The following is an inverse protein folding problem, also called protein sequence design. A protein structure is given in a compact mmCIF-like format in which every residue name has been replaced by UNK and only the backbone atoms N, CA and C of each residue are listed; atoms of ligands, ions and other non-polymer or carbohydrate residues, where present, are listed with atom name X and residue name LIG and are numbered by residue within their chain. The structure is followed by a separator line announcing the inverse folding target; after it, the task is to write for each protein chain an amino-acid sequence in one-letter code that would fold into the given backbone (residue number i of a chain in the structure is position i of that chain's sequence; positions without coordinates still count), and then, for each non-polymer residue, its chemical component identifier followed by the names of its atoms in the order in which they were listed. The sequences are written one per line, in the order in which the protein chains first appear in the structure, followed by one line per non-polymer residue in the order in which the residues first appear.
data_IF_815093629204
#
_entry.id   IF_815093629204
#
_cell.length_a   1.000
_cell.length_b   1.000
_cell.length_c   1.000
_cell.angle_alpha   90.00
_cell.angle_beta   90.00
_cell.angle_gamma   90.00
#
_symmetry.space_group_name_H-M   'P 1'
#
loop_
_entity.id
_entity.type
_entity.pdbx_description
1 polymer ?
#
# COMPACT_ATOMS: atom_id res chain seq x y z
N UNK A 1 2.11 -0.58 18.65
CA UNK A 1 3.79 -0.68 18.28
C UNK A 1 3.82 -1.42 17.00
N UNK A 2 5.04 -1.03 16.42
CA UNK A 2 5.30 -1.25 14.88
C UNK A 2 6.57 -1.66 15.49
N UNK A 3 6.65 -3.35 14.92
CA UNK A 3 7.74 -3.83 15.17
C UNK A 3 8.51 -4.46 14.07
N UNK A 4 7.60 -4.15 12.35
CA UNK A 4 8.50 -4.71 11.44
C UNK A 4 9.91 -3.67 11.24
N UNK A 5 9.91 -2.06 12.13
CA UNK A 5 10.99 -1.91 11.82
C UNK A 5 11.86 -1.09 13.40
N UNK A 6 13.30 -0.83 13.13
CA UNK A 6 14.15 -0.79 14.42
C UNK A 6 13.15 1.10 14.79
N UNK A 7 12.69 2.26 14.08
CA UNK A 7 12.52 3.07 14.70
C UNK A 7 10.75 2.75 15.00
N UNK A 8 10.12 1.79 14.32
CA UNK A 8 9.33 1.17 14.65
C UNK A 8 8.70 1.11 16.73
N UNK A 9 9.59 0.23 16.64
CA UNK A 9 10.27 -0.02 18.30
C UNK A 9 11.11 1.15 18.92
N UNK A 10 11.69 2.10 18.48
CA UNK A 10 12.24 3.13 19.61
C UNK A 10 11.31 4.57 19.62
N UNK A 11 9.77 4.79 18.75
CA UNK A 11 9.01 5.17 18.54
C UNK A 11 8.25 4.77 20.00
N UNK A 12 7.77 3.20 19.75
CA UNK A 12 7.29 2.78 21.40
C UNK A 12 5.59 2.45 21.11
N UNK A 13 5.09 2.27 21.91
CA UNK A 13 3.46 1.85 22.41
C UNK A 13 2.71 3.10 22.88
N UNK A 14 1.67 3.17 22.27
CA UNK A 14 0.48 4.44 22.24
C UNK A 14 -0.61 3.65 22.84
N UNK A 15 -1.54 4.05 23.95
CA UNK A 15 -2.59 3.33 24.23
C UNK A 15 -4.04 4.38 23.37
N UNK A 16 -3.57 4.86 22.68
CA UNK A 16 -4.70 5.52 21.60
C UNK A 16 -4.99 4.46 20.95
N UNK A 17 -5.70 3.94 20.57
CA UNK A 17 -6.67 3.65 19.67
C UNK A 17 -7.03 4.49 18.53
N UNK A 18 -6.22 4.01 17.41
CA UNK A 18 -6.18 5.00 15.92
C UNK A 18 -7.26 4.04 15.22
N UNK A 19 -7.42 2.67 15.45
CA UNK A 19 -8.52 1.65 14.64
C UNK A 19 -8.70 0.71 15.63
N UNK A 20 -10.11 0.36 15.77
CA UNK A 20 -11.03 -0.75 15.93
C UNK A 20 -11.78 -1.60 14.78
N UNK A 21 -11.80 -1.18 13.88
CA UNK A 21 -12.43 -1.90 13.19
C UNK A 21 -14.26 -1.85 13.25
N UNK A 22 -14.70 -1.37 14.48
CA UNK A 22 -16.14 -0.90 14.56
C UNK A 22 -16.25 0.57 14.89
N UNK A 23 -15.33 1.08 15.13
CA UNK A 23 -15.42 2.53 15.09
C UNK A 23 -14.60 3.24 14.42
N UNK A 24 -15.35 4.48 13.68
CA UNK A 24 -14.54 5.16 12.88
C UNK A 24 -13.69 6.35 14.71
N UNK A 25 -12.13 6.41 14.46
CA UNK A 25 -11.42 7.11 14.98
C UNK A 25 -11.37 8.69 14.89
N UNK A 26 -11.76 9.50 15.63
CA UNK A 26 -11.36 10.81 14.98
C UNK A 26 -9.79 11.44 14.93
N UNK A 27 -9.35 10.68 15.26
CA UNK A 27 -7.81 10.46 15.97
C UNK A 27 -6.85 10.24 14.48
N UNK A 28 -6.38 11.11 13.61
CA UNK A 28 -5.56 10.95 12.96
C UNK A 28 -4.32 9.21 13.11
N UNK A 29 -4.27 8.43 12.20
CA UNK A 29 -3.46 7.45 12.56
C UNK A 29 -1.43 8.28 12.78
N UNK A 30 -1.30 7.72 13.22
CA UNK A 30 0.35 8.27 13.52
C UNK A 30 1.46 7.76 12.47
N UNK A 31 2.55 8.38 12.04
CA UNK A 31 2.92 8.01 10.85
C UNK A 31 4.38 8.47 11.13
N UNK A 32 5.79 7.31 11.47
CA UNK A 32 6.74 7.50 11.63
C UNK A 32 7.52 8.66 10.40
N UNK A 33 8.36 9.49 10.78
CA UNK A 33 8.78 10.30 10.14
C UNK A 33 8.26 11.86 9.36
N UNK A 34 6.94 11.91 9.74
CA UNK A 34 5.83 12.64 9.56
C UNK A 34 4.90 13.33 10.18
N UNK A 35 5.07 12.57 11.55
CA UNK A 35 3.69 13.02 12.74
C UNK A 35 4.91 13.84 13.51
N UNK A 36 6.20 13.29 13.83
CA UNK A 36 7.38 13.07 14.85
C UNK A 36 8.31 12.46 14.18
N UNK A 37 9.73 13.49 14.96
CA UNK A 37 11.24 13.21 13.96
C UNK A 37 12.16 12.70 15.31
N UNK A 38 12.21 12.70 16.14
CA UNK A 38 12.85 12.38 17.66
C UNK A 38 12.05 11.75 18.31
N UNK A 39 12.71 11.02 18.93
CA UNK A 39 12.01 10.22 20.35
C UNK A 39 10.92 10.69 21.55
N UNK A 40 11.51 12.49 22.10
CA UNK A 40 11.11 13.19 22.30
C UNK A 40 9.59 13.74 21.96
N UNK A 41 9.09 13.73 20.82
CA UNK A 41 8.45 14.52 19.85
C UNK A 41 7.48 13.03 20.12
N UNK A 42 7.80 11.81 20.04
CA UNK A 42 6.89 10.76 20.11
C UNK A 42 6.36 10.66 21.64
N UNK A 43 7.19 10.80 22.47
CA UNK A 43 6.89 10.84 24.13
C UNK A 43 5.67 11.88 24.18
N UNK A 44 5.76 12.86 23.75
CA UNK A 44 5.02 14.40 23.57
C UNK A 44 3.42 13.53 22.88
N UNK A 45 3.59 12.97 22.53
CA UNK A 45 2.62 12.68 21.51
C UNK A 45 1.59 11.07 22.47
N UNK A 46 2.60 10.84 23.32
CA UNK A 46 1.56 9.65 24.65
C UNK A 46 2.42 8.43 24.18
N UNK A 47 3.53 8.45 23.61
CA UNK A 47 4.10 7.43 22.57
C UNK A 47 5.16 7.00 24.11
N UNK A 48 5.02 5.86 24.87
CA UNK A 48 5.52 5.31 26.19
C UNK A 48 6.78 4.53 25.81
N UNK A 49 8.09 4.06 26.04
CA UNK A 49 9.06 3.45 25.54
C UNK A 49 8.60 1.93 26.02
N UNK A 50 9.23 0.92 24.75
CA UNK A 50 8.94 -0.52 25.26
C UNK A 50 10.81 -0.96 25.01
N UNK A 51 11.57 -0.18 24.79
CA UNK A 51 12.87 -0.72 25.20
C UNK A 51 13.52 -0.07 26.27
N UNK A 52 14.43 0.01 27.39
CA UNK A 52 15.13 0.59 27.81
C UNK A 52 16.23 2.18 27.97
N UNK A 53 15.43 2.86 28.49
CA UNK A 53 15.75 4.14 27.69
C UNK A 53 17.57 4.71 28.41
N UNK A 54 17.47 4.42 29.98
CA UNK A 54 18.49 4.85 30.86
C UNK A 54 18.99 3.15 31.50
N UNK A 55 19.38 2.57 31.01
CA UNK A 55 20.14 0.97 31.80
C UNK A 55 21.56 0.94 31.83
N UNK A 56 21.87 0.88 33.06
CA UNK A 56 23.41 1.30 32.66
C UNK A 56 24.03 -0.46 32.81
N UNK A 57 22.78 -1.29 33.50
CA UNK A 57 23.80 -3.00 32.85
C UNK A 57 22.66 -3.67 32.38
N UNK A 58 22.99 -4.57 31.50
CA UNK A 58 22.16 -5.71 31.01
C UNK A 58 21.05 -5.89 31.93
N UNK A 59 21.25 -6.26 33.17
CA UNK A 59 19.87 -6.89 34.01
C UNK A 59 18.81 -5.85 34.21
N UNK A 60 19.73 -4.14 34.30
CA UNK A 60 18.56 -3.28 34.47
C UNK A 60 18.38 -3.30 33.11
N UNK A 61 19.14 -3.32 32.14
CA UNK A 61 18.30 -3.16 30.30
C UNK A 61 17.25 -4.17 30.09
N UNK A 62 17.20 -5.03 30.69
CA UNK A 62 16.60 -6.27 30.48
C UNK A 62 14.98 -6.38 31.81
N UNK A 63 14.87 -5.57 32.77
CA UNK A 63 13.93 -5.29 33.67
C UNK A 63 13.43 -4.54 33.15
N UNK A 64 13.94 -3.15 32.73
CA UNK A 64 13.19 -1.83 32.13
C UNK A 64 12.61 -2.35 30.95
N UNK A 65 13.28 -3.31 30.03
CA UNK A 65 12.47 -3.36 28.91
C UNK A 65 11.00 -4.31 29.18
N UNK A 66 9.97 -3.08 28.46
CA UNK A 66 8.65 -3.82 28.45
C UNK A 66 8.16 -4.75 27.36
N UNK A 67 9.09 -4.90 26.40
CA UNK A 67 9.25 -5.82 25.46
C UNK A 67 9.67 -7.26 26.17
N UNK A 68 11.00 -7.01 27.00
CA UNK A 68 11.40 -8.09 27.55
C UNK A 68 10.15 -9.39 28.77
N UNK A 69 9.38 -7.97 29.53
CA UNK A 69 8.70 -8.20 30.55
C UNK A 69 7.66 -9.08 29.57
N UNK A 70 7.30 -8.69 28.39
CA UNK A 70 5.76 -9.50 27.68
C UNK A 70 6.54 -11.01 27.32
N UNK A 71 8.05 -11.04 26.64
CA UNK A 71 8.34 -11.86 26.09
C UNK A 71 8.63 -12.84 27.25
N UNK A 72 8.74 -13.08 27.97
CA UNK A 72 9.02 -13.42 29.62
C UNK A 72 7.52 -13.69 30.39
N UNK A 73 6.29 -13.26 29.89
CA UNK A 73 5.36 -13.31 30.29
C UNK A 73 4.81 -14.60 29.80
N UNK A 74 5.30 -14.68 28.00
CA UNK A 74 4.83 -15.63 27.35
C UNK A 74 5.59 -16.70 27.46
N UNK A 75 6.54 -17.01 27.89
CA UNK A 75 7.58 -18.06 28.16
C UNK A 75 6.77 -18.40 29.82
N UNK A 76 6.66 -17.80 30.52
CA UNK A 76 5.92 -18.26 31.30
C UNK A 76 4.58 -18.95 31.91
N UNK A 77 3.56 -18.51 30.08
CA UNK A 77 2.45 -19.38 30.21
C UNK A 77 2.02 -19.34 28.66
N UNK A 78 2.91 -20.96 28.22
CA UNK A 78 3.31 -21.02 26.82
C UNK A 78 1.84 -21.80 26.25
N UNK A 79 1.70 -21.22 25.30
CA UNK A 79 0.31 -21.51 24.38
C UNK A 79 0.58 -22.91 23.94
N UNK A 80 -0.33 -24.19 23.67
CA UNK A 80 0.28 -25.30 22.89
C UNK A 80 0.70 -24.89 21.44
N UNK A 81 1.56 -25.63 20.83
CA UNK A 81 2.19 -25.64 19.14
C UNK A 81 1.14 -25.80 18.76
N UNK A 82 0.14 -26.75 18.85
CA UNK A 82 -1.05 -27.52 17.83
C UNK A 82 -2.29 -27.69 18.67
N UNK A 83 -3.41 -27.50 17.77
CA UNK A 83 -4.59 -27.21 18.59
C UNK A 83 -5.38 -26.10 18.57
N UNK A 84 -6.64 -25.96 19.14
CA UNK A 84 -7.18 -24.89 19.16
C UNK A 84 -6.63 -23.71 20.54
N UNK A 85 -6.69 -22.43 20.49
CA UNK A 85 -6.47 -21.77 21.23
C UNK A 85 -8.12 -21.81 22.30
N UNK A 86 -6.83 -21.08 23.25
CA UNK A 86 -8.21 -21.59 24.09
C UNK A 86 -9.58 -19.87 24.36
N UNK A 87 -10.73 -20.15 24.96
CA UNK A 87 -11.26 -19.43 24.79
C UNK A 87 -11.34 -18.44 25.19
N UNK A 88 -10.43 -18.19 26.14
CA UNK A 88 -9.76 -16.68 26.79
C UNK A 88 -8.98 -15.96 25.79
N UNK A 89 -8.23 -16.22 24.71
CA UNK A 89 -7.91 -15.78 23.90
C UNK A 89 -7.94 -15.16 22.64
N UNK A 90 -9.12 -14.02 22.72
CA UNK A 90 -9.71 -13.50 21.76
C UNK A 90 -8.89 -12.61 20.50
N UNK A 91 -9.26 -13.51 19.71
CA UNK A 91 -8.93 -12.81 18.33
C UNK A 91 -9.86 -12.46 17.12
N UNK A 92 -11.15 -11.98 17.93
CA UNK A 92 -11.41 -10.70 16.78
C UNK A 92 -11.32 -9.67 16.66
N UNK A 93 -11.81 -8.73 15.38
CA UNK A 93 -11.31 -7.71 15.13
C UNK A 93 -11.96 -6.24 16.25
N UNK A 94 -12.88 -7.14 16.95
CA UNK A 94 -13.43 -5.96 18.20
C UNK A 94 -12.77 -6.23 19.20
N UNK A 95 -11.95 -7.15 19.58
CA UNK A 95 -11.18 -7.53 21.10
C UNK A 95 -10.58 -6.10 21.79
N UNK A 96 -10.92 -6.32 23.10
CA UNK A 96 -10.33 -5.31 23.70
C UNK A 96 -8.66 -5.15 23.66
N UNK A 97 -8.13 -3.94 23.23
CA UNK A 97 -6.56 -4.19 23.40
C UNK A 97 -5.99 -3.27 24.21
N UNK A 98 -5.16 -4.03 25.28
CA UNK A 98 -4.62 -3.44 26.35
C UNK A 98 -3.12 -3.07 25.65
N UNK A 99 -2.71 -1.94 25.91
CA UNK A 99 -1.48 -1.41 25.86
C UNK A 99 -0.90 -1.05 27.35
N UNK A 100 -0.45 -1.92 28.39
CA UNK A 100 0.30 -1.59 29.30
C UNK A 100 1.74 -0.71 29.25
N UNK A 101 1.91 -0.25 29.96
CA UNK A 101 3.15 0.59 30.21
C UNK A 101 4.29 -0.28 31.49
N UNK A 102 5.50 0.14 31.24
CA UNK A 102 6.06 -0.52 32.46
C UNK A 102 5.52 -0.93 33.99
N UNK A 103 5.33 0.27 33.96
CA UNK A 103 4.81 1.04 35.91
C UNK A 103 3.41 0.22 35.89
N UNK A 104 2.92 -0.13 34.95
CA UNK A 104 1.34 -1.03 35.13
C UNK A 104 1.61 -2.30 34.88
N UNK A 105 3.13 -3.04 34.47
CA UNK A 105 3.29 -4.37 33.55
C UNK A 105 2.67 -5.54 34.78
N UNK A 106 3.45 -5.23 36.39
CA UNK A 106 3.12 -6.33 37.28
C UNK A 106 1.36 -6.54 37.12
N UNK A 107 0.54 -5.28 37.33
CA UNK A 107 -1.11 -5.52 37.18
C UNK A 107 -1.77 -6.50 35.96
N UNK A 108 -0.89 -6.31 34.87
CA UNK A 108 -1.26 -6.34 33.55
C UNK A 108 -0.82 -8.11 33.46
N UNK A 109 -0.04 -8.35 33.92
CA UNK A 109 0.53 -9.82 34.05
C UNK A 109 -0.95 -10.41 34.80
N UNK A 110 -1.03 -10.23 36.20
CA UNK A 110 -1.56 -10.65 36.68
C UNK A 110 -3.38 -11.11 36.06
N UNK A 111 -3.51 -9.86 35.64
CA UNK A 111 -4.94 -9.67 34.76
C UNK A 111 -5.01 -10.32 33.73
N UNK A 112 -3.52 -10.62 32.68
CA UNK A 112 -3.98 -10.87 31.87
C UNK A 112 -2.89 -12.36 31.29
N UNK A 113 -2.42 -13.46 32.11
CA UNK A 113 -1.29 -13.79 31.85
C UNK A 113 -1.26 -14.70 30.95
N UNK A 114 -1.90 -14.72 29.93
CA UNK A 114 -1.85 -15.31 28.88
C UNK A 114 -1.66 -14.12 27.26
N UNK A 115 -1.57 -13.06 27.88
CA UNK A 115 -1.37 -11.87 26.92
C UNK A 115 0.30 -11.60 26.56
N UNK A 116 0.95 -12.29 26.75
CA UNK A 116 2.41 -12.00 26.60
C UNK A 116 2.66 -12.32 24.94
N UNK A 117 3.71 -12.01 24.41
CA UNK A 117 3.96 -11.28 23.26
C UNK A 117 5.14 -13.05 22.52
N UNK A 118 4.81 -13.32 21.49
CA UNK A 118 3.72 -13.14 20.35
C UNK A 118 2.55 -13.68 20.92
N UNK A 119 1.54 -12.68 20.86
CA UNK A 119 -0.02 -12.87 21.32
C UNK A 119 -0.89 -13.76 20.32
N UNK A 120 -1.64 -14.63 20.66
CA UNK A 120 -2.05 -15.61 20.04
C UNK A 120 -1.29 -17.01 19.48
N UNK A 121 0.02 -17.19 18.95
CA UNK A 121 0.90 -17.20 18.10
C UNK A 121 1.66 -18.23 19.44
N UNK A 122 2.24 -19.12 18.73
CA UNK A 122 3.06 -20.35 19.48
C UNK A 122 4.02 -19.85 20.37
N UNK A 123 4.88 -20.36 21.48
CA UNK A 123 5.93 -19.49 22.05
C UNK A 123 7.52 -19.53 20.54
N UNK A 124 7.82 -18.49 21.06
CA UNK A 124 9.65 -18.65 20.30
C UNK A 124 10.16 -19.59 20.81
N UNK A 125 11.00 -19.88 19.57
CA UNK A 125 12.01 -21.67 20.38
C UNK A 125 12.91 -21.16 21.39
N UNK A 126 13.84 -21.54 22.11
CA UNK A 126 14.33 -21.31 22.60
C UNK A 126 15.70 -20.54 22.14
N UNK A 127 15.93 -20.96 21.30
CA UNK A 127 16.91 -19.66 20.25
C UNK A 127 16.62 -18.86 19.74
N UNK A 128 15.30 -19.01 19.18
CA UNK A 128 15.22 -17.18 18.63
C UNK A 128 14.38 -16.48 20.20
N UNK A 129 13.81 -17.27 21.16
CA UNK A 129 13.98 -16.36 23.19
C UNK A 129 15.62 -15.67 23.13
N UNK A 130 16.53 -16.84 22.79
CA UNK A 130 17.41 -16.23 23.28
C UNK A 130 17.95 -14.71 22.76
N UNK A 131 18.19 -15.16 21.37
CA UNK A 131 19.11 -13.97 20.17
C UNK A 131 17.59 -13.10 20.60
N UNK A 132 16.94 -12.80 20.96
CA UNK A 132 16.12 -11.71 21.34
C UNK A 132 16.39 -10.89 22.88
N UNK A 133 16.35 -12.15 23.69
CA UNK A 133 16.83 -11.43 25.23
C UNK A 133 18.60 -11.11 25.21
N UNK A 134 19.66 -11.63 24.27
CA UNK A 134 20.87 -11.47 24.26
C UNK A 134 21.34 -9.49 23.50
N UNK A 135 19.98 -9.69 22.21
CA UNK A 135 19.78 -8.33 21.80
C UNK A 135 19.13 -7.14 22.57
N UNK A 136 18.45 -7.72 23.36
CA UNK A 136 16.87 -6.99 24.95
C UNK A 136 18.78 -6.13 25.61
N UNK A 137 19.56 -7.06 25.98
CA UNK A 137 20.49 -7.18 27.34
C UNK A 137 21.29 -5.86 26.81
N UNK A 138 21.92 -6.05 25.78
CA UNK A 138 23.08 -5.20 24.94
C UNK A 138 22.32 -4.09 24.52
N UNK A 139 20.96 -3.71 24.73
CA UNK A 139 20.67 -2.15 24.73
C UNK A 139 19.75 -2.18 23.46
N UNK A 140 19.25 -3.11 23.36
CA UNK A 140 18.91 -3.71 21.52
C UNK A 140 19.52 -2.72 20.56
N UNK A 141 20.63 -2.90 19.75
CA UNK A 141 21.76 -2.03 19.51
C UNK A 141 20.65 -1.52 17.69
N UNK A 142 21.13 -0.55 16.92
CA UNK A 142 20.49 -0.65 15.64
C UNK A 142 21.43 -1.23 14.88
N UNK A 143 20.65 -2.14 14.55
CA UNK A 143 21.05 -2.87 13.30
C UNK A 143 21.70 -1.94 12.33
N UNK A 144 23.09 -2.76 11.22
CA UNK A 144 23.57 -1.59 10.80
C UNK A 144 23.06 -2.07 9.10
N UNK A 145 22.19 -0.71 8.75
CA UNK A 145 21.57 -1.22 7.43
C UNK A 145 22.71 -2.03 6.43
N UNK A 146 21.69 -3.04 5.79
CA UNK A 146 22.60 -3.45 4.45
C UNK A 146 23.22 -2.54 3.41
N UNK A 147 24.19 -2.48 2.47
CA UNK A 147 24.32 -2.08 1.57
C UNK A 147 24.07 -2.77 0.62
N UNK A 148 23.47 -2.05 -0.65
CA UNK A 148 22.95 -2.09 -1.95
C UNK A 148 23.65 -3.72 -2.52
N UNK A 149 23.79 -4.51 -3.31
CA UNK A 149 24.49 -5.43 -3.86
C UNK A 149 25.00 -4.97 -5.05
N UNK A 150 26.23 -5.29 -5.62
CA UNK A 150 27.02 -5.03 -6.89
C UNK A 150 26.15 -4.64 -7.92
N UNK A 151 24.96 -5.59 -7.81
CA UNK A 151 24.15 -6.13 -9.11
C UNK A 151 23.12 -4.97 -9.37
N UNK A 152 22.71 -4.47 -8.23
CA UNK A 152 21.80 -3.76 -7.58
C UNK A 152 22.41 -2.02 -7.86
N UNK A 153 23.89 -2.21 -7.95
CA UNK A 153 23.93 -0.62 -7.54
C UNK A 153 24.16 0.05 -9.16
N UNK A 154 24.09 -1.19 -9.99
CA UNK A 154 23.71 -0.96 -11.61
C UNK A 154 22.51 -0.11 -11.82
N UNK A 155 21.71 -1.32 -11.19
CA UNK A 155 20.41 -0.94 -11.42
C UNK A 155 19.59 0.21 -10.97
N UNK A 156 20.39 0.78 -9.83
CA UNK A 156 19.67 1.73 -9.24
C UNK A 156 20.73 3.37 -10.07
N UNK A 157 22.02 3.41 -10.63
CA UNK A 157 22.55 3.90 -11.17
C UNK A 157 21.02 4.81 -12.88
N UNK A 158 20.94 3.71 -13.37
CA UNK A 158 20.06 3.25 -14.24
C UNK A 158 18.49 3.76 -14.23
N UNK A 159 18.05 3.03 -13.12
CA UNK A 159 16.83 3.66 -13.00
C UNK A 159 16.63 4.66 -12.28
N UNK A 160 17.66 5.53 -11.63
CA UNK A 160 17.55 7.07 -11.23
C UNK A 160 17.65 7.78 -12.45
N UNK A 161 18.68 7.56 -13.07
CA UNK A 161 18.84 8.53 -14.50
C UNK A 161 17.71 8.63 -14.97
N UNK A 162 16.59 7.46 -15.54
CA UNK A 162 15.62 6.99 -16.08
C UNK A 162 14.56 8.11 -15.26
N UNK A 163 14.50 8.22 -13.96
CA UNK A 163 13.58 8.39 -13.91
C UNK A 163 13.55 10.47 -13.26
N UNK A 164 14.76 10.96 -13.68
CA UNK A 164 15.39 12.25 -13.27
C UNK A 164 15.49 12.97 -14.71
N UNK A 165 15.51 12.28 -15.87
CA UNK A 165 15.60 13.03 -17.07
C UNK A 165 14.58 14.33 -17.33
N UNK A 166 15.04 15.83 -17.83
CA UNK A 166 14.79 16.59 -17.40
C UNK A 166 13.42 17.18 -18.23
N UNK A 167 12.91 16.16 -19.27
CA UNK A 167 12.09 17.18 -20.50
C UNK A 167 10.72 16.86 -19.32
N UNK A 168 9.91 18.01 -19.51
CA UNK A 168 8.35 17.67 -18.97
C UNK A 168 7.68 16.59 -19.11
N UNK A 169 8.13 16.10 -20.24
CA UNK A 169 7.25 14.55 -20.45
C UNK A 169 7.19 13.34 -19.35
N UNK A 170 9.02 13.12 -19.24
CA UNK A 170 9.73 12.58 -18.51
C UNK A 170 8.78 12.96 -16.72
N UNK A 171 9.20 14.29 -16.75
CA UNK A 171 9.20 14.50 -15.42
C UNK A 171 7.56 14.07 -14.93
N UNK A 172 6.91 14.60 -15.65
CA UNK A 172 4.91 13.66 -15.37
C UNK A 172 5.23 12.62 -15.55
N UNK A 173 5.90 11.52 -16.44
CA UNK A 173 5.82 10.10 -16.16
C UNK A 173 6.25 9.92 -15.18
N UNK A 174 7.50 10.16 -14.17
CA UNK A 174 8.08 9.57 -13.33
C UNK A 174 7.08 10.24 -11.87
N UNK A 175 6.68 11.25 -12.21
CA UNK A 175 5.74 11.49 -11.06
C UNK A 175 4.13 10.44 -10.96
N UNK A 176 4.10 9.92 -12.13
CA UNK A 176 2.75 9.20 -12.55
C UNK A 176 3.84 7.48 -12.08
N UNK A 177 4.29 7.33 -12.51
CA UNK A 177 5.03 6.21 -11.83
C UNK A 177 5.36 6.23 -10.07
N UNK A 178 6.27 7.25 -9.46
CA UNK A 178 6.10 7.68 -8.27
C UNK A 178 4.94 7.25 -7.56
N UNK A 179 3.70 8.06 -7.63
CA UNK A 179 2.49 7.53 -7.26
C UNK A 179 1.61 6.66 -7.41
N UNK A 180 1.91 5.97 -8.58
CA UNK A 180 1.54 4.47 -8.50
C UNK A 180 1.94 3.31 -7.96
N UNK A 181 3.38 3.42 -7.65
CA UNK A 181 4.74 2.36 -7.40
C UNK A 181 4.81 3.01 -5.72
N UNK A 182 3.86 3.89 -5.03
CA UNK A 182 4.49 4.27 -4.02
C UNK A 182 4.40 3.28 -2.71
N UNK A 183 3.73 1.93 -2.91
CA UNK A 183 3.48 1.60 -2.02
C UNK A 183 4.45 -0.29 -2.90
N UNK A 184 5.32 0.41 -3.72
CA UNK A 184 5.44 -0.68 -4.47
C UNK A 184 6.85 -1.60 -3.87
N UNK A 185 7.40 -3.08 -3.11
CA UNK A 185 8.80 -3.21 -2.86
C UNK A 185 9.34 -3.65 -4.24
N UNK A 186 9.83 -2.85 -4.30
CA UNK A 186 10.45 -3.22 -6.04
C UNK A 186 11.99 -4.16 -5.76
N UNK A 187 12.29 -4.95 -6.59
CA UNK A 187 13.30 -5.71 -6.51
C UNK A 187 13.67 -5.62 -8.16
N UNK A 188 15.06 -5.64 -8.17
CA UNK A 188 15.67 -5.67 -9.53
C UNK A 188 15.69 -7.63 -10.07
N UNK A 189 15.61 -7.44 -11.37
CA UNK A 189 15.92 -8.88 -12.09
C UNK A 189 17.46 -8.83 -11.74
N UNK A 190 18.38 -10.40 -11.62
CA UNK A 190 19.21 -10.87 -11.23
C UNK A 190 19.58 -10.36 -10.11
N UNK A 191 19.41 -9.47 -9.14
CA UNK A 191 19.26 -9.44 -7.52
C UNK A 191 19.14 -10.17 -6.54
N UNK A 192 20.11 -9.96 -5.28
CA UNK A 192 19.73 -11.09 -4.13
C UNK A 192 18.33 -10.84 -3.64
N UNK A 193 17.30 -11.85 -3.41
CA UNK A 193 15.68 -12.18 -3.06
C UNK A 193 15.11 -11.72 -2.36
N UNK A 194 15.88 -11.11 -1.43
CA UNK A 194 15.90 -10.35 -0.22
C UNK A 194 16.07 -8.48 -0.22
N UNK A 195 16.66 -8.33 -1.17
CA UNK A 195 16.49 -7.01 -1.36
C UNK A 195 15.90 -6.25 -2.18
N UNK A 196 15.09 -5.36 -1.42
CA UNK A 196 13.90 -5.08 -2.21
C UNK A 196 13.70 -2.94 -1.86
N UNK A 197 13.66 -2.13 -2.52
CA UNK A 197 13.87 -1.14 -2.25
C UNK A 197 12.53 -0.19 -2.86
N UNK A 198 11.90 0.91 -2.20
CA UNK A 198 10.87 1.99 -2.43
C UNK A 198 11.58 3.13 -3.74
N UNK A 199 10.57 3.75 -4.24
CA UNK A 199 10.72 5.54 -4.85
C UNK A 199 10.39 5.96 -3.78
N UNK A 200 11.10 6.71 -3.40
CA UNK A 200 11.11 7.99 -2.75
C UNK A 200 11.76 9.34 -3.57
N UNK A 201 11.10 10.71 -3.24
CA UNK A 201 11.51 11.98 -3.24
C UNK A 201 12.36 12.28 -2.58
N UNK A 202 13.69 13.03 -2.90
CA UNK A 202 15.01 13.33 -2.54
C UNK A 202 15.35 14.92 -2.50
N UNK A 203 15.82 15.63 -1.49
CA UNK A 203 16.52 16.64 -1.68
C UNK A 203 17.84 16.61 -2.17
N UNK A 204 18.68 15.43 -1.92
CA UNK A 204 19.82 14.94 -2.30
C UNK A 204 19.82 14.27 -3.80
N UNK A 205 20.56 14.47 -4.86
CA UNK A 205 20.82 14.26 -6.56
C UNK A 205 21.19 12.81 -6.34
N UNK A 206 20.69 11.82 -7.30
CA UNK A 206 21.61 10.34 -7.24
C UNK A 206 23.65 10.84 -7.44
N UNK A 207 23.59 9.66 -6.69
CA UNK A 207 25.50 9.46 -5.88
C UNK A 207 25.22 10.03 -4.61
N UNK A 208 24.26 10.55 -4.12
CA UNK A 208 24.58 10.99 -2.47
C UNK A 208 23.88 10.58 -1.47
N UNK A 209 24.25 10.41 -0.70
CA UNK A 209 23.23 10.28 0.63
C UNK A 209 21.62 10.52 0.30
N UNK A 210 20.69 9.76 0.22
CA UNK A 210 19.42 10.32 0.37
C UNK A 210 18.85 11.12 1.75
N UNK A 211 18.23 11.75 1.55
CA UNK A 211 16.75 12.56 2.37
C UNK A 211 16.19 13.16 1.77
N UNK A 212 15.00 11.97 2.54
CA UNK A 212 13.64 11.91 2.01
C UNK A 212 13.13 12.42 2.39
N UNK A 213 12.13 13.00 1.23
CA UNK A 213 10.95 14.29 1.57
C UNK A 213 9.86 13.36 1.71
N UNK A 214 9.36 13.00 2.93
CA UNK A 214 8.49 12.35 3.64
C UNK A 214 7.26 12.85 3.75
N UNK A 215 6.34 12.59 2.75
CA UNK A 215 4.82 13.15 2.62
C UNK A 215 3.86 12.29 3.29
N UNK A 216 2.42 12.63 3.34
CA UNK A 216 1.35 11.65 4.10
C UNK A 216 1.08 11.06 3.54
N UNK A 217 1.09 11.91 1.67
CA UNK A 217 0.69 11.39 0.61
C UNK A 217 1.14 11.41 -0.37
N UNK A 218 1.16 10.40 -1.69
CA UNK A 218 2.08 10.89 -2.73
C UNK A 218 2.05 12.02 -3.34
N UNK A 219 0.95 12.11 -3.26
CA UNK A 219 0.22 13.54 -4.42
C UNK A 219 0.60 14.71 -3.51
N UNK A 220 1.33 14.79 -2.55
CA UNK A 220 1.13 15.85 -1.25
C UNK A 220 2.36 16.79 -2.08
N UNK A 221 2.47 18.23 -1.76
CA UNK A 221 3.51 18.67 -2.29
C UNK A 221 5.27 18.53 -1.63
N UNK A 222 6.37 17.99 -2.21
CA UNK A 222 7.16 18.12 -1.83
C UNK A 222 7.84 18.97 -0.96
N UNK A 223 7.03 20.49 -1.46
CA UNK A 223 7.78 21.75 -0.22
C UNK A 223 8.95 22.69 -1.10
N UNK A 224 9.54 22.00 -2.04
CA UNK A 224 10.50 22.32 -2.83
C UNK A 224 10.24 22.00 -4.87
N UNK A 225 10.41 22.99 -5.12
CA UNK A 225 10.58 22.39 -6.53
C UNK A 225 12.03 22.11 -7.35
N UNK A 226 12.84 21.54 -6.23
CA UNK A 226 14.16 20.98 -6.92
C UNK A 226 13.84 19.39 -5.87
N UNK A 227 13.93 18.62 -6.48
CA UNK A 227 14.16 17.35 -5.68
C UNK A 227 14.36 16.15 -6.63
N UNK A 228 14.42 14.93 -6.38
CA UNK A 228 14.67 14.15 -7.36
C UNK A 228 14.26 12.54 -6.66
N UNK A 229 13.97 11.54 -7.92
CA UNK A 229 13.09 10.25 -7.41
C UNK A 229 14.54 9.83 -7.42
N UNK A 230 14.67 8.91 -6.02
CA UNK A 230 15.37 7.93 -5.73
C UNK A 230 14.95 6.82 -4.85
N UNK A 231 15.81 5.76 -5.47
CA UNK A 231 15.70 4.10 -5.14
C UNK A 231 16.40 3.95 -3.23
N UNK A 232 15.15 4.14 -2.44
CA UNK A 232 15.46 3.82 -1.63
C UNK A 232 16.01 2.23 -0.83
N UNK A 233 16.85 1.60 -0.29
CA UNK A 233 16.60 0.16 0.47
C UNK A 233 15.72 0.24 1.07
N UNK A 234 14.98 -0.79 0.91
CA UNK A 234 13.82 -0.86 2.24
C UNK A 234 14.63 -1.39 3.77
N UNK A 235 14.10 -0.47 4.62
CA UNK A 235 14.97 -0.91 5.76
C UNK A 235 14.48 -1.96 6.91
N UNK A 236 13.41 -2.65 6.45
CA UNK A 236 11.93 -2.80 7.39
C UNK A 236 12.23 -4.38 7.26
N UNK A 237 11.60 -4.96 8.20
CA UNK A 237 11.11 -6.41 7.82
C UNK A 237 9.85 -6.29 6.88
N UNK A 238 10.03 -7.65 6.03
CA UNK A 238 8.79 -8.31 5.05
C UNK A 238 7.84 -8.50 6.27
N UNK A 239 6.45 -7.73 5.66
CA UNK A 239 5.20 -8.09 6.42
C UNK A 239 4.47 -8.70 4.80
N UNK A 240 4.02 -9.90 5.78
CA UNK A 240 3.35 -10.74 4.06
C UNK A 240 1.90 -9.59 4.10
N UNK A 241 1.15 -9.16 4.69
CA UNK A 241 0.15 -7.92 4.23
C UNK A 241 0.41 -6.82 3.53
N UNK A 242 1.72 -6.40 3.99
CA UNK A 242 2.15 -5.10 3.30
C UNK A 242 3.26 -5.27 2.35
N UNK A 243 3.36 -6.77 2.07
CA UNK A 243 4.29 -6.89 0.80
C UNK A 243 4.01 -6.68 -0.57
N UNK A 244 4.15 -5.45 -0.99
CA UNK A 244 3.74 -5.82 -3.05
C UNK A 244 4.76 -5.64 -3.79
N UNK A 245 4.94 -6.80 -3.84
CA UNK A 245 6.44 -7.01 -4.65
C UNK A 245 6.24 -6.47 -6.27
N UNK A 246 7.29 -5.68 -6.54
CA UNK A 246 7.04 -5.07 -7.95
C UNK A 246 8.30 -5.17 -8.90
N UNK A 247 8.71 -5.81 -9.80
CA UNK A 247 9.82 -6.37 -10.83
C UNK A 247 10.32 -4.97 -11.56
N UNK A 248 11.25 -4.55 -11.51
CA UNK A 248 11.99 -3.83 -11.78
C UNK A 248 13.03 -4.56 -12.82
N UNK A 249 12.82 -4.75 -14.34
CA UNK A 249 14.17 -4.68 -15.26
C UNK A 249 13.89 -3.98 -16.41
N UNK A 250 14.81 -3.83 -17.42
CA UNK A 250 15.28 -3.96 -18.89
C UNK A 250 13.86 -4.05 -19.58
N UNK A 251 13.30 -4.95 -19.70
CA UNK A 251 12.18 -5.03 -20.46
C UNK A 251 10.84 -3.65 -19.35
N UNK A 252 11.49 -3.94 -18.69
CA UNK A 252 10.15 -2.98 -17.80
C UNK A 252 10.47 -1.62 -18.04
N UNK A 253 11.81 -1.05 -18.34
CA UNK A 253 11.87 0.31 -18.61
C UNK A 253 11.63 0.51 -20.02
N UNK A 254 11.75 -0.46 -21.01
CA UNK A 254 11.68 -0.23 -22.54
C UNK A 254 10.31 -0.46 -22.03
N UNK A 255 9.12 -0.87 -21.83
CA UNK A 255 7.78 -0.82 -21.69
C UNK A 255 7.16 0.49 -21.21
N UNK A 256 8.03 1.07 -20.57
CA UNK A 256 7.76 2.46 -19.95
C UNK A 256 7.87 3.51 -21.27
N UNK A 257 8.72 3.46 -21.50
CA UNK A 257 9.05 4.42 -22.76
C UNK A 257 8.05 4.10 -23.47
N UNK A 258 7.90 2.72 -24.57
CA UNK A 258 6.99 2.70 -24.87
C UNK A 258 5.18 3.26 -24.94
N UNK A 259 5.45 3.23 -23.24
CA UNK A 259 3.96 3.89 -23.06
C UNK A 259 3.80 5.27 -22.87
N UNK A 260 4.99 5.87 -22.23
CA UNK A 260 4.56 6.62 -21.73
C UNK A 260 5.48 8.09 -22.80
N UNK A 261 6.83 7.75 -23.30
CA UNK A 261 7.75 8.67 -23.97
C UNK A 261 7.96 8.41 -25.91
N UNK A 262 7.55 7.24 -26.43
CA UNK A 262 7.27 7.20 -27.77
C UNK A 262 5.96 7.68 -28.34
N UNK A 263 4.64 7.83 -27.42
CA UNK A 263 3.29 7.91 -27.78
C UNK A 263 3.44 9.46 -28.45
N UNK A 264 2.91 9.87 -29.59
CA UNK A 264 2.98 11.23 -29.97
C UNK A 264 1.97 12.04 -28.93
N UNK A 265 2.53 12.89 -28.01
CA UNK A 265 1.28 13.55 -27.17
C UNK A 265 2.65 14.98 -26.87
N UNK A 266 2.30 15.92 -26.16
CA UNK A 266 3.03 17.04 -25.57
C UNK A 266 2.44 17.18 -24.37
N UNK A 267 3.66 17.47 -23.25
CA UNK A 267 2.99 17.67 -22.19
C UNK A 267 3.72 19.33 -21.83
N UNK A 268 3.10 20.20 -21.77
CA UNK A 268 3.09 21.62 -22.12
C UNK A 268 3.35 22.17 -20.21
N UNK A 269 3.24 21.53 -19.30
CA UNK A 269 2.82 22.27 -17.83
C UNK A 269 3.08 21.29 -17.33
N UNK A 270 3.40 20.65 -15.81
CA UNK A 270 3.37 19.82 -14.72
C UNK A 270 2.31 20.16 -14.14
N UNK A 271 1.59 19.32 -13.55
CA UNK A 271 0.09 19.72 -12.70
C UNK A 271 0.77 20.03 -11.41
N UNK A 272 0.12 20.81 -10.84
CA UNK A 272 0.18 21.52 -9.28
C UNK A 272 -0.16 20.57 -8.52
N UNK A 273 0.36 20.31 -7.45
CA UNK A 273 0.12 19.99 -6.28
C UNK A 273 -0.95 20.72 -5.40
N UNK A 274 -1.58 21.41 -5.66
CA UNK A 274 -3.14 21.91 -4.96
C UNK A 274 -3.63 20.68 -5.21
N UNK A 275 -4.35 20.17 -3.57
CA UNK A 275 -4.87 19.51 -3.59
C UNK A 275 -6.46 18.85 -4.60
N UNK A 276 -6.85 19.73 -5.17
CA UNK A 276 -7.93 20.30 -5.93
C UNK A 276 -7.81 18.82 -7.50
N UNK A 277 -6.15 19.20 -7.83
CA UNK A 277 -5.92 18.39 -8.92
C UNK A 277 -4.97 17.42 -8.57
N UNK A 278 -4.24 17.44 -7.95
CA UNK A 278 -3.11 16.30 -6.95
C UNK A 278 -3.78 14.83 -6.70
N UNK A 279 -5.03 15.48 -5.89
CA UNK A 279 -5.11 14.22 -5.47
C UNK A 279 -6.47 13.54 -6.80
N UNK A 280 -6.87 13.82 -8.05
CA UNK A 280 -7.60 13.14 -8.33
C UNK A 280 -6.39 12.76 -10.01
N UNK A 281 -6.68 11.48 -10.28
CA UNK A 281 -5.32 11.26 -11.03
C UNK A 281 -6.08 11.70 -12.82
N UNK A 282 -7.12 11.22 -12.93
CA UNK A 282 -8.12 11.85 -14.21
C UNK A 282 -7.87 13.34 -14.40
N UNK A 283 -6.93 14.49 -13.28
CA UNK A 283 -6.70 15.88 -13.22
C UNK A 283 -5.28 15.55 -13.56
N UNK A 284 -4.44 15.40 -12.34
CA UNK A 284 -3.48 15.57 -12.48
C UNK A 284 -2.26 15.08 -13.67
N UNK A 285 -2.77 13.62 -14.41
CA UNK A 285 -2.62 13.07 -15.20
C UNK A 285 -3.00 13.15 -16.18
N UNK A 286 -3.91 13.95 -16.87
CA UNK A 286 -4.75 14.38 -18.19
C UNK A 286 -4.24 14.15 -18.94
N UNK A 287 -2.78 15.12 -19.64
CA UNK A 287 -1.87 15.14 -20.47
C UNK A 287 -1.11 13.94 -20.92
N UNK A 288 -1.24 12.63 -20.13
CA UNK A 288 -0.46 11.55 -20.58
C UNK A 288 -2.06 10.76 -21.20
N UNK A 289 -1.45 10.48 -22.60
CA UNK A 289 -2.88 9.42 -22.98
C UNK A 289 -3.68 8.49 -22.55
N UNK A 290 -5.02 8.43 -22.18
CA UNK A 290 -5.57 7.49 -21.73
C UNK A 290 -5.30 5.86 -21.99
N UNK A 291 -4.99 5.68 -23.18
CA UNK A 291 -4.60 4.56 -23.45
C UNK A 291 -3.45 4.21 -23.30
N UNK A 292 -1.90 4.68 -23.23
CA UNK A 292 -1.14 5.02 -21.88
C UNK A 292 -0.91 4.02 -20.93
N UNK A 293 -1.75 5.57 -19.71
CA UNK A 293 -2.30 5.09 -18.53
C UNK A 293 -2.49 3.53 -18.65
N UNK A 294 -4.45 3.22 -19.53
CA UNK A 294 -4.76 1.80 -19.00
C UNK A 294 -3.89 0.60 -19.25
N UNK A 295 -2.75 0.68 -20.27
CA UNK A 295 -2.05 -0.17 -20.57
C UNK A 295 -0.92 -0.26 -19.56
N UNK A 296 -0.43 0.59 -18.72
CA UNK A 296 0.35 0.52 -18.02
C UNK A 296 -0.63 -0.38 -16.54
N UNK A 297 -1.71 0.07 -16.59
CA UNK A 297 -2.44 -0.52 -15.00
C UNK A 297 -3.09 -1.94 -15.96
N UNK A 298 -3.05 -2.25 -17.14
CA UNK A 298 -2.92 -3.49 -17.25
C UNK A 298 -2.02 -4.51 -17.67
N UNK A 299 -0.95 -4.28 -17.65
CA UNK A 299 0.20 -4.40 -17.44
C UNK A 299 0.61 -4.96 -15.91
N UNK A 300 -0.23 -4.18 -15.05
CA UNK A 300 -0.22 -4.47 -13.47
C UNK A 300 -1.00 -4.66 -12.95
N UNK A 301 -2.26 -5.13 -13.71
CA UNK A 301 -3.61 -5.34 -13.42
C UNK A 301 -3.70 -6.62 -11.66
N UNK A 302 -2.32 -7.73 -12.04
CA UNK A 302 -2.50 -8.55 -11.12
C UNK A 302 -2.07 -7.95 -9.81
N UNK A 303 -0.90 -7.14 -9.63
CA UNK A 303 -0.36 -6.10 -8.70
C UNK A 303 -1.32 -5.34 -7.94
N UNK A 304 -1.85 -4.60 -8.66
CA UNK A 304 -3.09 -3.94 -8.09
C UNK A 304 -4.21 -4.81 -7.67
N UNK A 305 -4.94 -5.37 -8.31
CA UNK A 305 -5.76 -6.52 -7.54
C UNK A 305 -5.49 -7.41 -6.37
N UNK A 306 -4.23 -7.69 -6.39
CA UNK A 306 -3.75 -8.44 -5.10
C UNK A 306 -3.65 -6.99 -3.84
N UNK A 307 -3.10 -6.12 -4.11
CA UNK A 307 -3.08 -4.75 -3.85
C UNK A 307 -4.28 -4.35 -2.70
N UNK A 308 -5.06 -4.31 -3.74
CA UNK A 308 -6.49 -4.12 -3.21
C UNK A 308 -7.67 -5.09 -2.14
N UNK A 309 -7.17 -6.39 -2.44
CA UNK A 309 -7.69 -7.52 -2.06
C UNK A 309 -6.98 -7.25 -0.92
N UNK A 310 -5.57 -7.99 -0.73
CA UNK A 310 -4.85 -7.83 0.32
C UNK A 310 -4.87 -6.80 1.90
N UNK A 311 -4.83 -5.84 0.84
CA UNK A 311 -5.52 -4.70 1.99
C UNK A 311 -4.35 -4.57 2.16
N UNK A 312 -3.17 -3.83 2.47
CA UNK A 312 -2.07 -3.30 2.97
C UNK A 312 -2.13 -1.51 3.41
N UNK A 313 -3.32 -1.58 2.45
CA UNK A 313 -3.89 -0.10 3.63
C UNK A 313 -5.18 -0.63 4.52
N UNK A 314 -5.59 -0.46 5.54
CA UNK A 314 -7.00 0.03 6.36
C UNK A 314 -7.76 -1.46 6.61
N UNK A 315 -8.15 -1.38 5.43
CA UNK A 315 -9.33 -2.34 5.26
C UNK A 315 -9.60 -3.34 4.34
N UNK A 316 -9.16 -3.98 3.91
CA UNK A 316 -8.83 -5.17 3.36
C UNK A 316 -10.21 -6.24 3.36
N UNK A 317 -9.89 -6.49 4.73
CA UNK A 317 -10.79 -7.17 5.43
C UNK A 317 -12.65 -6.72 5.10
N UNK A 318 -12.59 -5.64 5.25
CA UNK A 318 -14.19 -5.21 4.50
C UNK A 318 -14.17 -5.16 3.17
N UNK A 319 -13.19 -5.13 2.23
CA UNK A 319 -13.38 -5.65 0.96
C UNK A 319 -13.35 -7.08 0.46
N UNK A 320 -13.28 -8.27 1.68
CA UNK A 320 -13.12 -9.44 1.58
C UNK A 320 -14.51 -9.43 1.87
N UNK A 321 -15.29 -8.81 2.26
CA UNK A 321 -16.77 -9.37 3.04
C UNK A 321 -17.68 -9.42 1.85
N UNK A 322 -17.43 -8.87 0.30
CA UNK A 322 -18.14 -8.62 -1.03
C UNK A 322 -17.83 -10.05 -1.87
N UNK A 323 -16.59 -10.67 -1.32
CA UNK A 323 -16.37 -11.75 -1.91
C UNK A 323 -16.66 -13.14 -1.68
N UNK A 324 -17.60 -13.55 -2.27
CA UNK A 324 -17.86 -15.17 -1.74
C UNK A 324 -16.76 -15.71 -2.17
N UNK A 325 -16.95 -16.76 -2.31
CA UNK A 325 -15.43 -17.94 -2.09
C UNK A 325 -14.23 -17.81 -2.97
N UNK A 326 -15.20 -17.15 -4.21
CA UNK A 326 -14.14 -16.92 -5.59
C UNK A 326 -14.98 -15.99 -6.58
N UNK A 327 -14.22 -15.38 -7.00
CA UNK A 327 -14.92 -14.74 -8.32
C UNK A 327 -13.73 -14.64 -9.21
N UNK A 328 -14.22 -13.99 -10.61
CA UNK A 328 -13.52 -13.65 -11.64
C UNK A 328 -13.05 -11.96 -12.51
N UNK A 329 -12.13 -12.08 -12.79
CA UNK A 329 -11.89 -10.38 -13.37
C UNK A 329 -11.27 -10.21 -14.11
N UNK A 330 -12.21 -9.50 -15.24
CA UNK A 330 -11.79 -9.22 -16.89
C UNK A 330 -12.10 -7.63 -17.21
N UNK A 331 -10.82 -7.09 -17.84
CA UNK A 331 -10.97 -5.94 -18.03
C UNK A 331 -11.74 -5.15 -19.53
N UNK A 332 -12.09 -3.65 -19.22
CA UNK A 332 -12.44 -3.17 -21.16
C UNK A 332 -11.30 -3.73 -21.94
N UNK A 333 -11.51 -3.58 -23.23
CA UNK A 333 -10.57 -3.53 -23.98
C UNK A 333 -10.21 -2.15 -24.20
N UNK A 334 -8.47 -1.56 -23.53
CA UNK A 334 -8.02 -0.67 -23.87
C UNK A 334 -8.95 -0.11 -25.40
N UNK A 335 -8.76 -0.37 -26.12
CA UNK A 335 -8.70 -0.18 -27.83
C UNK A 335 -10.39 0.02 -28.27
N UNK A 336 -10.89 -0.27 -27.56
CA UNK A 336 -12.48 -0.61 -27.61
C UNK A 336 -13.06 1.32 -27.59
N UNK A 337 -13.63 2.07 -28.57
CA UNK A 337 -14.72 2.54 -28.51
C UNK A 337 -15.34 2.96 -27.34
N UNK A 338 -15.36 3.06 -26.21
CA UNK A 338 -15.88 3.21 -25.42
C UNK A 338 -16.32 4.67 -24.55
N UNK A 339 -16.88 5.06 -23.81
CA UNK A 339 -16.83 6.34 -23.43
C UNK A 339 -15.75 6.77 -22.36
N UNK A 340 -15.40 5.64 -21.70
CA UNK A 340 -14.40 5.63 -20.27
C UNK A 340 -13.31 5.54 -20.91
N UNK A 341 -12.84 4.93 -22.32
CA UNK A 341 -11.59 5.39 -22.69
C UNK A 341 -11.15 6.18 -23.69
N UNK A 342 -12.26 7.55 -23.87
CA UNK A 342 -12.03 8.26 -24.30
C UNK A 342 -11.82 9.94 -23.48
N UNK A 343 -10.60 10.29 -24.13
CA UNK A 343 -10.29 11.41 -23.16
C UNK A 343 -11.40 12.70 -22.97
N UNK A 344 -12.38 12.78 -23.88
CA UNK A 344 -13.19 14.33 -23.63
C UNK A 344 -14.24 13.53 -22.82
N UNK A 345 -14.50 12.44 -22.79
CA UNK A 345 -15.27 11.74 -21.71
C UNK A 345 -15.16 11.77 -20.04
N UNK A 346 -13.51 11.87 -19.93
CA UNK A 346 -12.58 11.51 -18.73
C UNK A 346 -12.30 12.99 -18.50
N UNK A 347 -12.12 13.66 -19.31
CA UNK A 347 -12.25 15.30 -18.76
C UNK A 347 -13.55 15.87 -18.37
N UNK A 348 -14.65 15.65 -19.04
CA UNK A 348 -16.32 16.20 -18.74
C UNK A 348 -16.22 15.35 -17.19
N UNK A 349 -16.03 14.24 -16.90
CA UNK A 349 -16.36 13.57 -15.89
C UNK A 349 -15.32 13.55 -14.94
N UNK A 350 -14.62 13.99 -14.98
CA UNK A 350 -13.25 14.03 -13.59
C UNK A 350 -13.62 14.53 -12.35
N UNK A 351 -14.68 15.67 -12.59
CA UNK A 351 -14.73 16.00 -11.16
C UNK A 351 -15.81 14.68 -10.45
N UNK A 352 -16.62 13.85 -11.27
CA UNK A 352 -17.57 13.00 -10.86
C UNK A 352 -16.41 11.98 -10.48
N UNK A 353 -15.38 11.84 -10.71
CA UNK A 353 -14.35 10.33 -10.67
C UNK A 353 -13.27 10.86 -9.31
N UNK A 354 -13.60 11.88 -8.53
CA UNK A 354 -12.79 12.26 -7.32
C UNK A 354 -13.22 11.28 -6.05
N UNK A 355 -11.99 10.89 -5.91
CA UNK A 355 -12.10 9.93 -4.91
C UNK A 355 -12.24 10.84 -3.48
N UNK A 356 -12.41 9.52 -2.25
CA UNK A 356 -12.98 10.04 -1.09
C UNK A 356 -12.04 10.42 -0.19
N UNK A 357 -10.84 9.63 -0.38
CA UNK A 357 -9.39 10.29 0.49
C UNK A 357 -9.10 11.66 0.56
N UNK A 358 -9.25 12.38 -0.61
CA UNK A 358 -9.21 13.71 -0.66
C UNK A 358 -9.25 14.78 0.87
N UNK A 359 -10.49 14.38 1.65
CA UNK A 359 -11.14 14.73 2.70
C UNK A 359 -10.61 14.63 4.11
N UNK A 360 -9.77 13.63 4.20
CA UNK A 360 -9.05 13.08 5.48
C UNK A 360 -10.52 12.79 6.36
N UNK A 361 -10.06 12.08 7.11
CA UNK A 361 -11.59 11.86 8.42
C UNK A 361 -12.20 13.46 8.79
N UNK A 362 -13.33 13.28 8.88
CA UNK A 362 -14.40 13.97 8.79
C UNK A 362 -15.57 13.96 10.21
N UNK A 363 -15.77 14.77 11.03
CA UNK A 363 -17.10 14.40 11.48
C UNK A 363 -18.27 14.36 10.81
N UNK A 364 -18.74 14.75 9.53
CA UNK A 364 -19.45 14.45 8.56
C UNK A 364 -19.70 13.20 7.86
N UNK A 365 -19.49 12.10 8.12
CA UNK A 365 -19.14 11.38 7.41
C UNK A 365 -19.96 11.30 7.02
N UNK A 366 -21.40 10.81 6.89
CA UNK A 366 -22.95 10.90 6.26
C UNK A 366 -22.80 12.01 4.79
N UNK A 367 -22.47 13.21 5.40
CA UNK A 367 -22.69 14.04 3.85
C UNK A 367 -21.58 13.79 3.11
N UNK A 368 -20.56 13.04 3.65
CA UNK A 368 -18.73 13.23 2.80
C UNK A 368 -19.51 11.62 1.57
N UNK A 369 -20.45 10.59 2.59
CA UNK A 369 -21.09 9.60 1.44
C UNK A 369 -22.07 10.23 0.66
N UNK A 370 -22.66 10.88 1.26
CA UNK A 370 -23.76 11.18 -0.28
C UNK A 370 -23.17 11.81 -0.86
N UNK A 371 -22.41 13.02 -0.29
CA UNK A 371 -22.31 13.99 -2.08
C UNK A 371 -20.92 13.02 -2.77
N UNK A 372 -20.97 11.97 -2.55
CA UNK A 372 -19.88 10.82 -2.79
C UNK A 372 -20.55 9.59 -3.92
N UNK A 373 -21.82 9.32 -3.24
CA UNK A 373 -22.80 8.36 -3.97
C UNK A 373 -23.75 9.50 -5.00
N UNK A 374 -23.73 10.25 -4.75
CA UNK A 374 -24.44 11.16 -5.87
C UNK A 374 -23.78 11.64 -7.14
N UNK A 375 -22.24 11.59 -6.66
CA UNK A 375 -21.53 11.78 -8.22
C UNK A 375 -21.12 10.54 -9.09
N UNK A 376 -21.08 9.60 -7.96
CA UNK A 376 -20.99 7.88 -8.67
C UNK A 376 -22.19 7.81 -9.74
N UNK A 377 -23.24 8.09 -8.54
CA UNK A 377 -24.55 7.75 -9.65
C UNK A 377 -24.26 9.05 -10.79
N UNK A 378 -24.02 9.63 -10.78
CA UNK A 378 -23.90 11.13 -12.16
C UNK A 378 -23.05 9.81 -12.66
N UNK A 379 -22.11 9.75 -12.68
CA UNK A 379 -20.65 9.54 -13.61
C UNK A 379 -21.53 7.69 -14.21
N UNK A 380 -22.26 6.77 -13.31
CA UNK A 380 -22.51 5.43 -13.75
C UNK A 380 -23.72 5.69 -15.15
N UNK A 381 -24.62 6.80 -14.42
CA UNK A 381 -26.10 7.11 -15.47
C UNK A 381 -25.08 7.23 -17.03
N UNK A 382 -24.17 8.85 -16.52
CA UNK A 382 -23.58 8.95 -18.32
C UNK A 382 -22.99 8.01 -18.86
N UNK A 383 -21.90 7.07 -18.32
CA UNK A 383 -21.50 5.86 -18.41
C UNK A 383 -22.28 4.93 -19.27
N UNK A 384 -23.22 4.70 -18.65
CA UNK A 384 -24.16 3.65 -18.95
C UNK A 384 -25.15 4.49 -20.23
N UNK A 385 -25.33 5.36 -20.13
CA UNK A 385 -25.47 6.12 -21.80
C UNK A 385 -25.15 6.19 -23.12
N UNK A 386 -23.81 6.14 -22.45
CA UNK A 386 -22.62 5.99 -23.42
C UNK A 386 -22.27 4.69 -24.08
N UNK A 387 -22.47 3.78 -23.21
CA UNK A 387 -22.40 2.13 -23.74
C UNK A 387 -23.54 2.20 -24.36
N UNK A 388 -24.59 2.60 -23.94
CA UNK A 388 -26.02 2.00 -24.86
C UNK A 388 -25.91 2.88 -26.02
N UNK A 389 -25.61 3.77 -26.03
CA UNK A 389 -25.38 4.74 -27.54
C UNK A 389 -24.28 4.13 -28.60
N UNK A 390 -23.55 3.51 -27.88
CA UNK A 390 -21.95 2.62 -28.79
C UNK A 390 -22.94 1.43 -29.14
N UNK A 391 -23.80 0.76 -28.37
CA UNK A 391 -24.10 -0.52 -28.65
C UNK A 391 -25.41 -0.16 -29.83
N UNK A 392 -26.00 0.87 -29.53
CA UNK A 392 -27.38 0.98 -31.09
C UNK A 392 -27.00 1.49 -32.51
N UNK A 393 -25.66 1.47 -32.74
CA UNK A 393 -25.17 1.73 -33.96
C UNK A 393 -24.45 -0.06 -34.40
N UNK A 394 -24.74 -0.99 -33.71
CA UNK A 394 -24.02 -2.37 -33.75
C UNK A 394 -24.85 -3.39 -33.31
N UNK A 395 -25.39 -4.27 -34.63
CA UNK A 395 -26.61 -4.79 -34.53
C UNK A 395 -26.80 -6.75 -34.26
N UNK A 396 -25.72 -6.92 -33.27
CA UNK A 396 -25.61 -7.93 -32.06
C UNK A 396 -25.15 -8.07 -30.82
N UNK A 397 -25.96 -8.11 -30.11
CA UNK A 397 -25.32 -7.58 -28.44
C UNK A 397 -24.77 -8.30 -28.16
N UNK A 398 -24.73 -10.11 -28.46
CA UNK A 398 -23.75 -10.62 -27.94
C UNK A 398 -22.56 -10.93 -28.49
N UNK A 399 -22.40 -11.04 -29.81
CA UNK A 399 -21.02 -11.28 -30.43
C UNK A 399 -20.00 -9.54 -29.91
N UNK A 400 -20.87 -8.80 -29.98
CA UNK A 400 -19.93 -7.31 -29.74
C UNK A 400 -19.98 -7.29 -28.58
N UNK A 401 -21.08 -7.54 -27.73
CA UNK A 401 -20.39 -7.22 -26.21
C UNK A 401 -19.10 -8.35 -25.46
N UNK A 402 -18.82 -9.23 -26.28
CA UNK A 402 -17.80 -9.28 -26.24
C UNK A 402 -16.17 -8.94 -26.66
N UNK A 403 -16.45 -8.21 -27.50
CA UNK A 403 -15.00 -7.38 -28.18
C UNK A 403 -15.05 -6.38 -27.28
N UNK A 404 -15.39 -6.24 -26.42
CA UNK A 404 -15.56 -5.04 -25.36
C UNK A 404 -14.37 -5.57 -24.15
N UNK A 405 -14.16 -7.09 -23.79
CA UNK A 405 -13.47 -7.43 -22.93
C UNK A 405 -11.94 -8.01 -23.44
N UNK A 406 -11.24 -7.16 -23.01
CA UNK A 406 -9.65 -7.82 -23.41
C UNK A 406 -9.44 -8.71 -23.21
N UNK A 407 -8.49 -9.11 -24.31
CA UNK A 407 -8.18 -10.58 -24.21
C UNK A 407 -6.48 -10.61 -24.13
N UNK A 408 -6.18 -9.82 -23.25
CA UNK A 408 -4.41 -9.61 -23.35
C UNK A 408 -4.03 -9.28 -24.71
N UNK A 409 -4.17 -9.39 -25.50
CA UNK A 409 -3.47 -8.95 -27.08
C UNK A 409 -2.87 -10.26 -27.38
N UNK A 410 -3.28 -11.77 -26.83
CA UNK A 410 -2.61 -12.82 -26.82
C UNK A 410 -1.38 -12.85 -26.18
N UNK A 411 -0.66 -12.28 -25.56
CA UNK A 411 0.85 -11.54 -24.43
C UNK A 411 0.47 -11.75 -22.74
N UNK A 412 -0.47 -11.13 -22.73
CA UNK A 412 -0.87 -10.18 -21.01
C UNK A 412 -1.39 -11.55 -20.77
N UNK A 413 -0.94 -12.03 -19.17
CA UNK A 413 -1.12 -13.03 -18.56
C UNK A 413 -2.50 -12.56 -17.56
N UNK A 414 -2.51 -11.23 -17.47
CA UNK A 414 -3.29 -10.32 -16.45
C UNK A 414 -4.51 -9.88 -16.74
N UNK A 415 -5.19 -10.66 -18.62
CA UNK A 415 -6.57 -10.49 -19.23
C UNK A 415 -7.62 -10.54 -18.12
N UNK A 416 -7.22 -11.81 -17.15
CA UNK A 416 -8.20 -12.50 -16.58
C UNK A 416 -7.49 -13.17 -15.47
N UNK A 417 -8.50 -12.86 -14.18
CA UNK A 417 -8.12 -12.76 -12.81
C UNK A 417 -9.21 -13.68 -12.20
N UNK A 418 -8.29 -14.84 -10.86
CA UNK A 418 -9.42 -15.50 -10.18
C UNK A 418 -8.96 -14.99 -8.72
N UNK A 419 -9.93 -14.41 -8.40
CA UNK A 419 -9.78 -14.27 -6.53
C UNK A 419 -10.23 -15.28 -5.80
N UNK A 420 -9.49 -15.72 -5.15
CA UNK A 420 -10.02 -16.50 -3.85
C UNK A 420 -10.00 -15.72 -2.77
N UNK A 421 -11.54 -15.95 -1.95
CA UNK A 421 -11.36 -15.70 -0.63
C UNK A 421 -10.87 -16.74 0.61
N UNK A 422 -10.05 -16.39 1.07
CA UNK A 422 -9.42 -17.10 2.67
C UNK A 422 -9.77 -16.18 4.12
N UNK A 423 -9.77 -17.08 5.20
CA UNK A 423 -10.70 -16.47 6.23
C UNK A 423 -10.00 -15.00 6.76
N UNK A 424 -8.77 -14.16 6.46
CA UNK A 424 -8.61 -13.40 7.08
C UNK A 424 -8.05 -12.15 5.98
N UNK A 425 -7.61 -13.41 4.45
CA UNK A 425 -7.34 -12.67 3.26
C UNK A 425 -7.52 -13.41 2.10
N UNK A 426 -6.92 -12.47 0.96
CA UNK A 426 -7.62 -13.31 -0.54
C UNK A 426 -6.14 -13.67 -0.98
N UNK A 427 -6.41 -14.36 -2.22
CA UNK A 427 -4.68 -14.31 -3.10
C UNK A 427 -5.58 -14.44 -4.79
N UNK A 428 -4.85 -13.91 -5.73
CA UNK A 428 -5.22 -13.56 -7.48
C UNK A 428 -4.55 -14.77 -8.04
N UNK A 429 -4.73 -15.06 -8.88
CA UNK A 429 -4.10 -15.95 -9.83
C UNK A 429 -4.72 -16.03 -11.53
N UNK A 430 -3.80 -15.74 -11.96
CA UNK A 430 -3.93 -14.77 -13.88
C UNK A 430 -5.02 -16.17 -14.24
N UNK A 431 -5.80 -16.01 -14.51
CA UNK A 431 -6.61 -16.46 -16.05
C UNK A 431 -7.77 -17.14 -15.29
N UNK A 432 -8.78 -17.69 -15.82
CA UNK A 432 -10.18 -18.55 -14.80
C UNK A 432 -9.19 -19.66 -14.69
N UNK A 433 -9.22 -19.70 -13.39
CA UNK A 433 -9.09 -21.25 -12.55
C UNK A 433 -10.73 -21.55 -11.87
N UNK A 434 -10.48 -22.86 -11.93
CA UNK A 434 -11.82 -23.46 -11.20
C UNK A 434 -13.24 -23.91 -12.26
N UNK A 435 -14.09 -23.94 -11.68
CA UNK A 435 -15.61 -23.74 -12.21
C UNK A 435 -15.98 -22.46 -12.00
N UNK A 436 -16.93 -22.05 -13.04
CA UNK A 436 -18.15 -20.96 -13.13
C UNK A 436 -18.21 -20.19 -12.16
N UNK A 437 -17.91 -19.07 -11.61
CA UNK A 437 -18.21 -17.97 -10.05
C UNK A 437 -19.49 -17.84 -10.25
N UNK A 438 -20.19 -17.24 -9.55
CA UNK A 438 -21.22 -16.98 -8.88
C UNK A 438 -21.01 -15.44 -9.84
N UNK A 439 -20.04 -14.58 -9.69
CA UNK A 439 -20.20 -13.55 -9.97
C UNK A 439 -18.28 -13.11 -10.56
N UNK A 440 -18.44 -12.43 -11.59
CA UNK A 440 -17.17 -11.83 -12.90
C UNK A 440 -17.62 -10.39 -12.86
N UNK A 441 -16.30 -9.77 -12.52
CA UNK A 441 -16.19 -8.18 -12.44
C UNK A 441 -15.40 -7.87 -13.91
N UNK A 442 -16.58 -7.08 -14.89
CA UNK A 442 -15.61 -6.13 -15.76
C UNK A 442 -15.53 -4.82 -15.44
N UNK A 443 -13.88 -4.55 -15.62
CA UNK A 443 -13.37 -3.39 -15.00
C UNK A 443 -12.67 -2.64 -16.54
N UNK A 444 -13.06 -1.27 -16.19
CA UNK A 444 -12.68 -0.41 -17.04
C UNK A 444 -11.47 0.87 -16.58
N UNK A 445 -11.24 1.30 -17.64
CA UNK A 445 -9.89 2.16 -17.06
C UNK A 445 -10.60 3.07 -15.70
N UNK A 446 -11.46 3.90 -15.63
CA UNK A 446 -11.45 4.51 -14.68
C UNK A 446 -11.43 4.02 -13.36
N UNK A 447 -12.60 2.70 -13.40
CA UNK A 447 -12.66 1.88 -12.12
C UNK A 447 -11.05 1.46 -11.95
N UNK A 448 -10.50 0.93 -12.44
CA UNK A 448 -9.15 0.07 -12.25
C UNK A 448 -8.15 1.43 -11.50
N UNK A 449 -8.14 2.53 -11.88
CA UNK A 449 -6.97 3.66 -11.90
C UNK A 449 -7.90 4.18 -10.61
N UNK A 450 -9.10 4.04 -9.88
CA UNK A 450 -9.57 4.55 -8.73
C UNK A 450 -9.19 3.22 -7.63
N UNK A 451 -9.44 2.01 -8.07
CA UNK A 451 -9.31 0.52 -7.15
C UNK A 451 -7.25 1.15 -6.62
N UNK A 452 -6.56 1.04 -7.72
CA UNK A 452 -5.33 1.34 -7.64
C UNK A 452 -4.93 2.97 -6.82
N UNK A 453 -5.10 4.08 -7.50
CA UNK A 453 -5.03 5.15 -6.66
C UNK A 453 -5.84 5.30 -5.07
N UNK A 454 -6.64 4.81 -4.59
CA UNK A 454 -7.39 4.77 -3.05
C UNK A 454 -6.29 3.65 -2.11
N UNK A 455 -5.47 3.17 -3.00
CA UNK A 455 -4.38 2.06 -2.57
C UNK A 455 -3.47 3.46 -1.70
N UNK A 456 -3.04 3.77 -2.84
CA UNK A 456 -1.89 4.47 -2.35
C UNK A 456 -2.28 6.11 -1.66
N UNK A 457 -3.06 6.35 -2.03
CA UNK A 457 -3.60 7.55 -1.17
C UNK A 457 -4.47 7.72 -0.01
N UNK A 458 -5.22 6.26 0.67
CA UNK A 458 -6.20 5.91 1.38
C UNK A 458 -5.90 6.04 2.84
#
# INVERSE_FOLDING_TARGET
LKLSSYEGLTRGASKVRVYNGTRLSNIPPTRLFIDAQTTEEWRAKGFHPVLAENASTPEETLEQSLLYQLLRLKQLHPQPKVGMLPDSMDTSLGREQVCTTREQFDQYARQHPNWGMPYAMPNLSDDEYRTLVQWLAQGAPVPVAPAPSAAAREQLTRWEAFLNEPSLKQQLTSRYLYEHLFQAHIHFEGTPTREFYRVVRSSTPPGQPIQEIATVRPYDSPGSDSFYYRLWLYPASIVAKTHMVYKFSDARMARYRELFLEPEYSVTELPSYDVAIASNPFKAFRQIPVTSRYRFLLDDAHFIIEGFIKGPVCRGQIALNVIEDRFWVVFADPDADIGSNREEFLDEMSDYLELPSKRGSTLRILKVWRDYAERQNTYINTRHKEILSAKHDAGNLYDEGMRFIWDGDGHNPNAALTIYRHFDSASVTNGFVGEFPDSAWIIDYPLLERIHYLLVTG
#
